data_IF_046766663557
#
_entry.id   IF_046766663557
#
_cell.length_a   1.000
_cell.length_b   1.000
_cell.length_c   1.000
_cell.angle_alpha   90.00
_cell.angle_beta   90.00
_cell.angle_gamma   90.00
#
_symmetry.space_group_name_H-M   'P 1'
#
loop_
_entity.id
_entity.type
_entity.pdbx_description
1 polymer ?
#
# COMPACT_ATOMS: atom_id res chain seq x y z
N UNK A 1 -10.98 2.71 -15.26
CA UNK A 1 -11.17 1.91 -13.31
C UNK A 1 -9.70 1.98 -13.42
N UNK A 2 -8.97 1.72 -11.77
CA UNK A 2 -8.03 1.45 -11.50
C UNK A 2 -8.02 0.08 -11.07
N UNK A 3 -6.58 -0.77 -11.29
CA UNK A 3 -6.50 -2.07 -11.31
C UNK A 3 -5.10 -2.63 -10.73
N UNK A 4 -5.27 -3.13 -9.58
CA UNK A 4 -4.45 -3.50 -9.06
C UNK A 4 -3.48 -4.55 -9.96
N UNK A 5 -1.89 -4.49 -10.52
CA UNK A 5 -1.69 -5.38 -11.29
C UNK A 5 -0.55 -6.49 -10.67
N UNK A 6 -0.60 -6.38 -9.61
CA UNK A 6 0.38 -6.60 -8.32
C UNK A 6 1.35 -6.07 -7.02
N UNK A 7 2.43 -7.01 -6.62
CA UNK A 7 3.05 -6.08 -5.49
C UNK A 7 4.39 -6.69 -5.94
N UNK A 8 4.99 -5.72 -5.74
CA UNK A 8 6.76 -6.52 -5.36
C UNK A 8 7.26 -7.06 -4.47
N UNK A 9 7.38 -6.23 -3.13
CA UNK A 9 7.78 -7.01 -2.39
C UNK A 9 6.84 -7.08 -0.75
N UNK A 10 6.65 -7.72 -0.87
CA UNK A 10 5.71 -7.46 0.85
C UNK A 10 6.34 -8.21 1.95
N UNK A 11 6.22 -7.21 3.22
CA UNK A 11 6.40 -7.41 4.10
C UNK A 11 5.48 -7.45 5.68
N UNK A 12 5.26 -8.39 6.22
CA UNK A 12 4.93 -8.04 7.48
C UNK A 12 5.22 -7.93 8.19
N UNK A 13 6.18 -6.89 9.35
CA UNK A 13 6.66 -7.24 10.33
C UNK A 13 6.20 -7.68 11.47
N UNK A 14 4.93 -7.30 11.67
CA UNK A 14 4.17 -7.45 13.13
C UNK A 14 2.65 -7.71 12.65
N UNK A 15 2.27 -8.65 13.73
CA UNK A 15 0.34 -8.93 13.66
C UNK A 15 -0.43 -7.34 13.69
N UNK A 16 -1.39 -7.35 13.31
CA UNK A 16 -2.66 -6.73 13.07
C UNK A 16 -3.54 -6.84 14.02
N UNK A 17 -3.59 -6.38 15.11
CA UNK A 17 -4.97 -7.00 16.16
C UNK A 17 -6.36 -6.45 15.61
N UNK A 18 -7.02 -6.99 15.74
CA UNK A 18 -8.23 -7.00 15.73
C UNK A 18 -8.99 -5.69 16.72
N UNK A 19 -9.78 -4.92 16.13
CA UNK A 19 -9.96 -3.36 17.03
C UNK A 19 -8.65 -2.52 16.65
N UNK A 20 -7.76 -3.04 16.08
CA UNK A 20 -6.45 -1.84 16.13
C UNK A 20 -6.88 -0.23 14.98
N UNK A 21 -6.53 0.80 15.12
CA UNK A 21 -6.44 1.91 14.75
C UNK A 21 -5.97 1.44 13.42
N UNK A 22 -5.99 1.83 11.92
CA UNK A 22 -5.03 1.82 11.22
C UNK A 22 -4.55 3.24 10.22
N UNK A 23 -3.35 3.38 10.04
CA UNK A 23 -3.25 4.58 8.84
C UNK A 23 -2.55 4.22 8.12
N UNK A 24 -2.80 4.60 6.51
CA UNK A 24 -1.99 3.84 5.27
C UNK A 24 -1.20 5.50 5.09
N UNK A 25 -0.15 5.58 4.46
CA UNK A 25 0.92 6.80 4.51
C UNK A 25 1.44 5.99 2.78
N UNK A 26 0.71 6.18 1.21
CA UNK A 26 1.33 6.12 0.02
C UNK A 26 2.39 6.80 -0.25
N UNK A 27 3.24 6.47 -1.04
CA UNK A 27 4.50 7.56 -1.59
C UNK A 27 4.45 6.98 -3.19
N UNK A 28 4.08 8.04 -4.69
CA UNK A 28 4.30 7.52 -5.41
C UNK A 28 5.28 7.88 -6.10
N UNK A 29 5.62 6.48 -7.01
CA UNK A 29 7.11 6.31 -6.68
C UNK A 29 7.73 6.88 -8.33
N UNK A 30 6.60 5.71 -9.66
CA UNK A 30 6.52 6.20 -10.68
C UNK A 30 5.39 6.30 -11.30
N UNK A 31 5.17 6.97 -12.28
CA UNK A 31 4.16 7.04 -13.61
C UNK A 31 4.59 6.79 -14.69
N UNK A 32 4.15 6.24 -15.57
CA UNK A 32 4.70 5.69 -16.79
C UNK A 32 3.23 5.59 -17.55
N UNK A 33 3.64 5.89 -18.68
CA UNK A 33 2.25 5.77 -19.81
C UNK A 33 2.36 4.52 -20.62
N UNK A 34 1.26 4.15 -20.34
CA UNK A 34 1.00 2.68 -21.32
C UNK A 34 0.24 2.96 -22.47
N UNK A 35 0.19 2.14 -23.61
CA UNK A 35 -0.93 1.70 -24.38
C UNK A 35 -2.52 1.68 -23.80
N UNK A 36 -2.76 2.59 -23.99
CA UNK A 36 -4.40 2.39 -23.27
C UNK A 36 -4.81 2.95 -21.48
N UNK A 37 -3.67 3.57 -21.39
CA UNK A 37 -3.46 3.99 -20.06
C UNK A 37 -2.23 4.51 -19.21
N UNK A 38 -2.67 3.95 -17.81
CA UNK A 38 -1.47 5.17 -16.84
C UNK A 38 -1.08 3.92 -16.27
N UNK A 39 0.67 3.08 -15.94
CA UNK A 39 0.51 2.93 -14.87
C UNK A 39 1.70 3.60 -13.86
N UNK A 40 0.94 3.43 -12.56
CA UNK A 40 1.50 3.84 -11.42
C UNK A 40 2.30 3.06 -10.49
N UNK A 41 3.31 3.35 -9.75
CA UNK A 41 3.87 2.49 -8.67
C UNK A 41 3.75 3.37 -7.53
N UNK A 42 2.99 2.85 -6.20
CA UNK A 42 2.84 3.70 -4.75
C UNK A 42 3.76 2.68 -3.88
N UNK A 43 4.41 3.29 -2.69
CA UNK A 43 4.88 2.57 -1.83
C UNK A 43 4.11 2.98 -0.76
N UNK A 44 3.28 2.04 -0.33
CA UNK A 44 2.27 1.76 0.73
C UNK A 44 2.58 1.47 2.47
N UNK A 45 2.98 2.21 3.28
CA UNK A 45 3.37 2.09 4.64
C UNK A 45 2.01 2.19 5.33
N UNK A 46 1.82 0.51 6.19
CA UNK A 46 0.52 0.80 7.08
C UNK A 46 1.08 1.13 8.45
N UNK A 47 0.40 2.03 9.07
CA UNK A 47 0.68 2.10 10.84
C UNK A 47 -0.30 1.78 11.47
N UNK A 48 -0.14 0.82 12.54
CA UNK A 48 -1.10 0.02 13.18
C UNK A 48 -0.58 0.43 14.80
N UNK A 49 -2.26 1.35 15.56
CA UNK A 49 -2.14 1.42 17.04
C UNK A 49 -2.95 0.94 17.67
N UNK A 50 -2.59 -0.07 18.71
CA UNK A 50 -3.62 -1.21 18.99
C UNK A 50 -4.15 -0.25 20.19
N UNK A 51 -5.86 -0.43 20.45
CA UNK A 51 -6.29 0.38 21.43
C UNK A 51 -5.69 0.17 23.02
N UNK A 52 -4.96 -0.95 23.56
CA UNK A 52 -4.81 -1.19 25.06
C UNK A 52 -3.15 -1.72 25.09
N UNK A 53 -2.54 -1.75 23.93
CA UNK A 53 -1.06 -1.75 24.27
C UNK A 53 -0.22 -1.15 23.25
N UNK A 54 1.51 -0.56 23.89
CA UNK A 54 2.37 0.30 23.18
C UNK A 54 2.63 -0.51 22.08
N UNK A 55 2.30 -0.88 20.95
CA UNK A 55 2.51 -1.74 19.94
C UNK A 55 2.28 -0.56 18.43
N UNK A 56 3.39 0.47 18.61
CA UNK A 56 3.36 1.41 17.09
C UNK A 56 4.50 1.05 16.63
N UNK A 57 4.35 -0.40 16.25
CA UNK A 57 5.24 -0.83 15.16
C UNK A 57 4.90 -0.80 13.10
N UNK A 58 5.52 -0.17 12.61
CA UNK A 58 5.23 0.21 11.24
C UNK A 58 5.60 -0.78 10.47
N UNK A 59 4.09 -1.21 9.77
CA UNK A 59 4.10 -2.51 9.42
C UNK A 59 4.49 -1.90 7.64
N UNK A 60 5.45 -1.85 7.25
CA UNK A 60 5.70 -1.34 5.68
C UNK A 60 5.05 -2.79 4.80
N UNK A 61 4.00 -2.33 4.16
CA UNK A 61 3.13 -2.81 2.76
C UNK A 61 4.31 -2.07 1.55
N UNK A 62 4.27 -3.09 0.28
CA UNK A 62 5.57 -2.66 -0.21
C UNK A 62 4.65 -1.92 -1.50
N UNK A 63 4.90 -1.16 -2.88
CA UNK A 63 5.05 -1.18 -4.05
C UNK A 63 3.68 -1.89 -4.64
N UNK A 64 2.51 -1.09 -4.50
CA UNK A 64 1.14 -1.30 -5.02
C UNK A 64 1.51 -1.04 -6.55
N UNK A 65 1.84 -1.39 -7.97
CA UNK A 65 1.62 -1.25 -9.09
C UNK A 65 -0.32 -1.08 -9.12
N UNK A 66 -0.69 0.20 -9.59
CA UNK A 66 -2.08 -0.10 -9.99
C UNK A 66 -1.88 0.40 -11.51
N UNK A 67 -2.51 0.27 -12.61
CA UNK A 67 -2.58 0.38 -13.94
C UNK A 67 -4.18 1.34 -13.55
N UNK A 68 -4.29 2.56 -14.51
CA UNK A 68 -5.50 3.22 -14.74
C UNK A 68 -5.78 2.95 -16.22
N UNK A 69 -6.68 1.69 -16.75
CA UNK A 69 -7.10 1.95 -18.05
C UNK A 69 -8.36 3.14 -18.04
N UNK A 70 -8.12 3.92 -19.32
CA UNK A 70 -9.24 4.79 -19.48
C UNK A 70 -9.62 4.00 -20.69
N UNK A 71 -11.10 3.73 -20.54
CA UNK A 71 -12.09 3.03 -21.40
C UNK A 71 -12.77 4.50 -22.36
#
# INVERSE_FOLDING_TARGET
MAVNYGLNKVRFPAPVPAGSKVRLSAELLTVEDIAGGIRIALRATIHCTALESPCASPTRVPLLSLTKESG
#
